data_IF_477258813640
#
_entry.id   IF_477258813640
#
_cell.length_a   1.000
_cell.length_b   1.000
_cell.length_c   1.000
_cell.angle_alpha   90.00
_cell.angle_beta   90.00
_cell.angle_gamma   90.00
#
_symmetry.space_group_name_H-M   'P 1'
#
loop_
_entity.id
_entity.type
_entity.pdbx_description
1 polymer ?
#
# COMPACT_ATOMS: atom_id res chain seq x y z
N UNK A 1 13.97 11.33 13.15
CA UNK A 1 14.56 12.18 12.77
C UNK A 1 14.84 13.21 11.97
N UNK A 2 15.23 14.44 12.11
CA UNK A 2 14.45 15.21 10.88
C UNK A 2 16.23 15.19 10.11
N UNK A 3 16.32 14.88 8.95
CA UNK A 3 17.64 15.37 8.08
C UNK A 3 17.66 16.70 7.25
N UNK A 4 18.33 17.98 8.64
CA UNK A 4 18.53 18.77 7.42
C UNK A 4 19.88 19.16 6.57
N UNK A 5 20.76 18.21 6.87
CA UNK A 5 22.04 18.26 6.22
C UNK A 5 21.99 17.34 5.10
N UNK A 6 20.89 16.74 5.05
CA UNK A 6 20.42 15.61 3.33
C UNK A 6 18.76 16.19 3.19
N UNK A 7 18.56 16.49 1.40
CA UNK A 7 17.22 15.91 0.91
C UNK A 7 17.22 14.62 0.32
N UNK A 8 18.07 13.40 1.22
CA UNK A 8 18.40 12.22 0.53
C UNK A 8 17.53 11.43 1.70
N UNK A 9 17.27 10.56 0.90
CA UNK A 9 16.87 9.18 2.18
C UNK A 9 17.57 8.78 2.25
N UNK A 10 18.13 9.03 3.90
CA UNK A 10 19.35 9.08 5.07
C UNK A 10 18.91 6.86 5.26
N UNK A 11 17.43 6.30 5.40
CA UNK A 11 17.44 5.40 6.07
C UNK A 11 17.71 5.02 7.68
N UNK A 12 17.81 3.28 7.24
CA UNK A 12 18.31 3.10 8.68
C UNK A 12 19.70 2.83 9.08
N UNK A 13 20.24 3.09 10.48
CA UNK A 13 21.58 2.82 10.53
C UNK A 13 21.63 1.36 10.60
N UNK A 14 22.40 0.78 9.81
CA UNK A 14 23.07 -0.92 9.82
C UNK A 14 24.26 -1.29 10.60
N UNK A 15 24.74 -0.14 10.84
CA UNK A 15 26.10 -0.51 11.25
C UNK A 15 27.23 0.42 11.22
N UNK A 16 28.78 -0.27 11.44
CA UNK A 16 29.54 0.90 11.19
C UNK A 16 31.01 -0.41 10.45
N UNK A 17 31.69 0.73 9.68
CA UNK A 17 32.80 -0.07 8.53
C UNK A 17 33.82 -0.53 9.97
N UNK A 18 34.19 -1.65 9.86
CA UNK A 18 35.32 -2.43 10.84
C UNK A 18 36.55 -1.89 10.23
N UNK A 19 36.24 -2.18 9.18
CA UNK A 19 37.78 -2.65 8.67
C UNK A 19 37.80 -2.32 6.91
N UNK A 20 38.46 -2.19 5.75
CA UNK A 20 38.62 -1.95 4.95
C UNK A 20 39.61 -2.67 3.89
N UNK A 21 39.59 -3.49 2.97
CA UNK A 21 40.97 -4.55 2.29
C UNK A 21 40.13 -4.71 0.76
N UNK A 22 41.11 -3.74 0.04
CA UNK A 22 40.94 -4.16 -1.22
C UNK A 22 39.59 -3.41 -1.41
N UNK A 23 38.83 -4.29 -2.66
CA UNK A 23 37.85 -3.94 -3.10
C UNK A 23 36.38 -4.25 -2.09
N UNK A 24 36.90 -4.49 -1.36
CA UNK A 24 35.27 -4.77 0.30
C UNK A 24 35.90 -4.25 1.51
N UNK A 25 34.61 -4.37 2.57
CA UNK A 25 35.13 -3.39 3.57
C UNK A 25 33.91 -4.63 4.83
N UNK A 26 34.36 -4.73 5.52
CA UNK A 26 33.59 -5.70 7.39
C UNK A 26 32.72 -4.30 7.73
N UNK A 27 31.43 -5.01 7.59
CA UNK A 27 30.82 -4.04 9.14
C UNK A 27 30.23 -5.19 10.32
N UNK A 28 30.47 -3.44 11.05
CA UNK A 28 30.04 -4.36 12.38
C UNK A 28 28.60 -3.95 12.81
N UNK A 29 27.82 -4.83 12.59
CA UNK A 29 26.49 -4.26 12.74
C UNK A 29 25.58 -5.59 12.99
N UNK A 30 24.29 -5.27 13.71
CA UNK A 30 23.50 -6.79 14.08
C UNK A 30 22.38 -6.98 12.73
N UNK A 31 22.47 -5.76 11.59
CA UNK A 31 21.54 -6.07 10.98
C UNK A 31 21.79 -6.65 9.46
N UNK A 32 21.30 -7.65 9.36
CA UNK A 32 21.44 -8.99 7.86
C UNK A 32 21.68 -7.64 6.72
N UNK A 33 22.40 -7.45 6.12
CA UNK A 33 22.58 -7.14 4.51
C UNK A 33 22.56 -7.86 3.51
N UNK A 34 21.81 -7.42 2.63
CA UNK A 34 21.25 -8.72 1.49
C UNK A 34 22.27 -8.11 0.25
N UNK A 35 22.31 -8.92 -1.33
CA UNK A 35 22.87 -8.77 -2.33
C UNK A 35 21.64 -7.43 -2.81
N UNK A 36 22.39 -6.83 -3.66
CA UNK A 36 21.80 -6.06 -4.09
C UNK A 36 20.74 -4.68 -3.30
N UNK A 37 21.33 -4.40 -2.00
CA UNK A 37 20.88 -2.96 -1.18
C UNK A 37 21.74 -2.27 -1.64
N UNK A 38 21.18 -1.00 -1.21
CA UNK A 38 21.68 0.50 -1.38
C UNK A 38 22.02 0.47 0.35
N UNK A 39 23.45 0.79 0.18
CA UNK A 39 24.02 1.92 1.29
C UNK A 39 24.56 2.67 0.88
N UNK A 40 24.53 4.18 2.12
CA UNK A 40 24.93 5.38 2.20
C UNK A 40 26.16 5.57 3.41
N UNK A 41 26.76 6.77 3.34
CA UNK A 41 26.97 6.97 4.46
C UNK A 41 27.61 8.85 4.32
N UNK A 42 27.61 9.38 5.38
CA UNK A 42 28.48 11.10 5.45
C UNK A 42 29.85 11.22 5.07
N UNK A 43 30.09 11.49 4.05
CA UNK A 43 31.81 11.90 3.78
C UNK A 43 31.88 12.75 4.45
N UNK A 44 33.52 13.09 4.81
CA UNK A 44 34.19 14.31 5.22
C UNK A 44 33.41 15.90 5.42
N UNK A 45 32.88 16.33 4.02
CA UNK A 45 31.88 16.93 4.07
C UNK A 45 30.52 17.42 4.56
N UNK A 46 29.90 15.86 4.84
CA UNK A 46 28.83 15.91 5.44
C UNK A 46 27.90 15.66 4.56
N UNK A 47 28.47 14.88 3.76
CA UNK A 47 27.03 14.71 2.05
C UNK A 47 26.53 13.55 2.36
N UNK A 48 25.71 13.14 2.59
CA UNK A 48 25.03 11.46 2.06
C UNK A 48 25.47 11.19 0.66
N UNK A 49 26.63 9.97 0.83
CA UNK A 49 26.95 9.62 -0.49
C UNK A 49 26.53 7.82 -0.45
N UNK A 50 25.99 6.97 -1.57
CA UNK A 50 25.38 6.23 -1.59
C UNK A 50 25.68 5.24 -2.53
N UNK A 51 26.05 4.07 -2.29
CA UNK A 51 26.31 3.07 -3.42
C UNK A 51 25.67 1.46 -2.95
N UNK A 52 25.65 0.82 -4.16
CA UNK A 52 25.17 -0.14 -4.25
C UNK A 52 25.68 -1.58 -3.56
N UNK A 53 25.42 -2.43 -3.13
CA UNK A 53 26.12 -3.97 -2.18
C UNK A 53 25.89 -4.96 -4.20
N UNK A 54 27.04 -5.39 -4.42
CA UNK A 54 26.93 -6.23 -5.56
C UNK A 54 26.78 -7.57 -4.54
N UNK A 55 27.70 -8.30 -3.69
CA UNK A 55 27.77 -9.50 -3.30
C UNK A 55 27.91 -9.01 -1.38
N UNK A 56 27.52 -9.55 -0.60
CA UNK A 56 27.70 -9.79 1.42
C UNK A 56 27.97 -11.22 0.89
N UNK A 57 28.97 -11.37 1.92
CA UNK A 57 29.73 -12.81 2.17
C UNK A 57 30.02 -12.36 4.38
N UNK A 58 28.60 -13.28 4.90
CA UNK A 58 28.25 -13.18 6.34
C UNK A 58 28.44 -11.34 6.36
N UNK A 59 29.18 -11.12 7.32
CA UNK A 59 29.64 -9.40 7.54
C UNK A 59 30.78 -8.68 6.93
N UNK A 60 31.17 -9.42 5.63
CA UNK A 60 31.78 -8.47 4.28
C UNK A 60 30.88 -8.09 3.27
N UNK A 61 31.51 -6.88 3.05
CA UNK A 61 30.44 -6.33 1.96
C UNK A 61 31.02 -5.92 0.66
N UNK A 62 31.03 -6.23 -0.65
CA UNK A 62 31.81 -6.04 -1.46
C UNK A 62 30.38 -4.82 -2.72
N UNK A 63 31.19 -4.24 -2.71
CA UNK A 63 29.95 -2.93 -3.02
C UNK A 63 30.48 -3.25 -4.79
N UNK A 64 30.18 -2.34 -5.59
CA UNK A 64 29.80 -2.66 -7.13
C UNK A 64 30.86 -1.65 -7.69
N UNK A 65 31.04 -0.73 -6.77
CA UNK A 65 31.86 0.30 -6.95
C UNK A 65 32.67 1.21 -5.80
N UNK A 66 33.74 0.97 -5.35
CA UNK A 66 34.55 1.35 -3.88
C UNK A 66 34.55 2.69 -3.92
N UNK A 67 33.28 3.03 -2.58
CA UNK A 67 32.99 4.41 -2.55
C UNK A 67 34.86 5.15 -2.16
N UNK A 68 34.97 6.21 -2.64
CA UNK A 68 36.40 7.12 -2.26
C UNK A 68 36.48 7.25 -0.70
N UNK A 69 35.16 8.05 -0.51
CA UNK A 69 35.03 8.73 1.17
C UNK A 69 35.22 7.54 1.78
N UNK A 70 34.95 5.92 1.89
CA UNK A 70 34.46 5.37 3.06
C UNK A 70 35.81 4.95 3.68
N UNK A 71 35.44 5.25 5.09
CA UNK A 71 36.41 4.87 6.26
C UNK A 71 36.33 3.66 7.08
N UNK A 72 37.55 3.08 8.18
CA UNK A 72 37.01 2.71 8.90
C UNK A 72 36.44 3.40 9.85
N UNK A 73 35.34 2.79 10.80
CA UNK A 73 34.71 3.82 12.18
C UNK A 73 32.89 4.72 11.46
N UNK A 74 33.30 4.58 9.83
CA UNK A 74 31.86 5.12 10.03
C UNK A 74 30.66 4.56 9.97
N UNK A 75 30.05 5.50 9.96
CA UNK A 75 28.43 4.57 10.20
C UNK A 75 28.10 4.37 8.79
N UNK A 76 27.45 2.91 8.67
CA UNK A 76 26.97 2.73 7.19
C UNK A 76 25.10 3.00 7.77
N UNK A 77 24.23 3.10 6.26
CA UNK A 77 22.39 3.55 6.29
C UNK A 77 22.26 2.73 5.29
N UNK A 78 21.32 1.51 5.44
CA UNK A 78 20.65 1.66 4.47
C UNK A 78 19.54 1.99 3.75
N UNK A 79 19.73 2.27 2.72
CA UNK A 79 18.37 3.86 2.38
C UNK A 79 17.56 3.07 0.93
N UNK A 80 17.92 1.85 0.43
CA UNK A 80 17.53 0.68 -0.35
C UNK A 80 17.64 -0.93 0.41
N UNK A 81 16.50 -1.32 0.46
CA UNK A 81 16.35 -2.90 0.91
C UNK A 81 16.06 -3.92 -0.49
N UNK A 82 16.68 -4.95 -0.91
CA UNK A 82 16.37 -5.23 -2.24
C UNK A 82 15.46 -6.58 -1.45
N UNK A 83 15.76 -6.82 -0.40
CA UNK A 83 15.09 -8.20 -0.54
C UNK A 83 13.50 -7.68 0.26
N UNK A 84 13.07 -6.89 1.05
CA UNK A 84 11.70 -5.97 1.30
C UNK A 84 11.70 -5.51 0.23
N UNK A 85 12.02 -4.76 -0.56
CA UNK A 85 11.49 -4.66 -2.06
C UNK A 85 10.75 -5.72 -3.07
N UNK A 86 11.63 -6.86 -2.66
CA UNK A 86 11.33 -8.34 -3.32
C UNK A 86 9.87 -9.17 -2.37
N UNK A 87 10.51 -8.61 -1.43
CA UNK A 87 8.54 -8.92 -0.84
C UNK A 87 7.43 -8.38 -0.72
N UNK A 88 7.68 -6.98 -1.00
CA UNK A 88 6.83 -6.04 -1.41
C UNK A 88 6.13 -6.15 -2.83
N UNK A 89 7.02 -6.43 -3.78
CA UNK A 89 6.46 -6.72 -5.02
C UNK A 89 5.76 -8.44 -5.31
N UNK A 90 5.65 -9.07 -4.50
CA UNK A 90 4.61 -10.28 -4.50
C UNK A 90 3.42 -9.81 -3.80
N UNK A 91 2.92 -11.07 -4.28
CA UNK A 91 0.85 -10.70 -3.63
C UNK A 91 1.12 -11.30 -2.29
N UNK A 92 0.97 -10.35 -1.54
CA UNK A 92 0.49 -10.52 0.20
C UNK A 92 -0.51 -11.90 0.63
N UNK A 93 -1.34 -11.76 -0.26
CA UNK A 93 -2.26 -13.21 -0.02
C UNK A 93 -3.62 -12.66 -1.32
N UNK A 94 -3.78 -14.37 -1.65
CA UNK A 94 -4.78 -14.17 -2.72
C UNK A 94 -6.00 -15.25 -1.72
N UNK A 95 -7.13 -14.32 -2.05
CA UNK A 95 -8.24 -14.72 -1.77
C UNK A 95 -9.34 -15.32 -2.62
N UNK A 96 -9.14 -16.79 -2.55
CA UNK A 96 -9.83 -17.60 -3.52
C UNK A 96 -11.32 -18.26 -2.62
N UNK A 97 -12.71 -18.83 -3.47
CA UNK A 97 -13.88 -18.83 -3.12
C UNK A 97 -13.95 -20.48 -3.25
N UNK A 98 -14.25 -21.47 -2.45
CA UNK A 98 -14.07 -22.83 -3.03
C UNK A 98 -15.58 -23.31 -2.84
N UNK A 99 -15.26 -23.44 -4.84
CA UNK A 99 -16.27 -24.47 -5.53
C UNK A 99 -16.57 -26.10 -5.46
N UNK A 100 -17.95 -26.52 -5.00
CA UNK A 100 -17.68 -27.94 -5.66
C UNK A 100 -18.10 -28.21 -7.14
N UNK A 101 -17.44 -29.01 -7.66
CA UNK A 101 -18.02 -29.27 -9.03
C UNK A 101 -18.27 -30.67 -9.08
N UNK A 102 -19.54 -31.13 -9.84
CA UNK A 102 -20.06 -32.45 -9.87
C UNK A 102 -19.94 -32.43 -11.65
N UNK A 103 -19.43 -33.83 -12.26
CA UNK A 103 -19.31 -34.08 -13.21
C UNK A 103 -20.44 -35.51 -13.61
N UNK A 104 -21.91 -35.14 -14.27
CA UNK A 104 -22.59 -36.04 -14.51
C UNK A 104 -22.88 -36.31 -15.62
N UNK A 105 -23.24 -37.63 -15.73
CA UNK A 105 -23.83 -38.25 -16.98
C UNK A 105 -25.09 -37.94 -17.46
N UNK A 106 -25.60 -37.28 -18.42
CA UNK A 106 -26.92 -36.67 -19.02
C UNK A 106 -27.48 -37.33 -20.07
N UNK A 107 -28.86 -37.38 -20.55
CA UNK A 107 -29.48 -38.33 -21.37
C UNK A 107 -28.92 -38.42 -22.57
N UNK A 108 -28.28 -37.27 -23.72
CA UNK A 108 -27.88 -36.23 -24.61
C UNK A 108 -26.64 -36.30 -24.52
N UNK A 109 -25.55 -36.29 -23.05
CA UNK A 109 -24.14 -36.24 -23.48
C UNK A 109 -23.47 -36.13 -21.96
N UNK A 110 -23.19 -34.70 -21.55
CA UNK A 110 -22.94 -34.63 -19.90
C UNK A 110 -23.85 -33.25 -19.56
N UNK A 111 -23.04 -33.36 -17.96
CA UNK A 111 -23.50 -32.38 -17.43
C UNK A 111 -22.37 -31.50 -16.34
N UNK A 112 -21.84 -30.61 -16.12
CA UNK A 112 -21.06 -29.59 -15.31
C UNK A 112 -22.37 -28.70 -14.20
N UNK A 113 -21.82 -29.42 -13.18
CA UNK A 113 -22.51 -28.27 -12.27
C UNK A 113 -21.50 -27.83 -11.17
N UNK A 114 -21.62 -26.43 -11.10
CA UNK A 114 -20.41 -25.47 -9.87
C UNK A 114 -21.24 -24.52 -8.80
N UNK A 115 -20.88 -25.26 -7.35
CA UNK A 115 -21.44 -24.17 -6.65
C UNK A 115 -20.35 -23.90 -5.60
N UNK A 116 -21.01 -22.77 -5.50
CA UNK A 116 -19.71 -22.13 -4.43
C UNK A 116 -20.60 -22.09 -3.02
N UNK A 117 -19.90 -21.45 -1.85
CA UNK A 117 -19.79 -21.27 -0.83
C UNK A 117 -21.04 -20.60 -0.49
N UNK A 118 -21.44 -19.85 -0.98
CA UNK A 118 -22.62 -18.99 -0.80
C UNK A 118 -23.95 -19.71 -1.13
N UNK A 119 -23.97 -20.56 -2.11
CA UNK A 119 -25.02 -21.19 -2.56
C UNK A 119 -25.43 -20.97 -3.43
N UNK A 120 -24.69 -19.99 -4.44
CA UNK A 120 -24.68 -19.66 -5.81
C UNK A 120 -24.58 -21.26 -6.43
N UNK A 121 -25.11 -21.74 -7.27
CA UNK A 121 -25.14 -23.12 -8.28
C UNK A 121 -25.51 -22.31 -9.91
N UNK A 122 -24.98 -23.46 -10.74
CA UNK A 122 -25.07 -22.95 -11.91
C UNK A 122 -25.00 -24.72 -12.25
N UNK A 123 -25.87 -25.16 -13.28
CA UNK A 123 -25.58 -26.43 -14.22
C UNK A 123 -25.62 -26.16 -15.97
N UNK A 124 -24.56 -26.62 -16.37
CA UNK A 124 -24.91 -26.60 -17.86
C UNK A 124 -24.52 -27.91 -18.20
N UNK A 125 -25.49 -28.58 -19.87
CA UNK A 125 -25.66 -30.02 -19.73
C UNK A 125 -24.74 -29.23 -21.47
N UNK A 126 -24.35 -30.21 -22.02
CA UNK A 126 -23.39 -30.48 -23.27
C UNK A 126 -23.87 -31.71 -24.13
N UNK A 127 -24.60 -31.62 -25.04
CA UNK A 127 -25.02 -32.36 -26.14
C UNK A 127 -23.37 -33.23 -26.52
N UNK A 128 -22.85 -34.83 -26.33
CA UNK A 128 -22.27 -35.64 -27.12
C UNK A 128 -22.75 -37.11 -26.75
N UNK A 129 -21.96 -37.34 -27.95
CA UNK A 129 -22.14 -38.86 -28.14
C UNK A 129 -21.12 -39.55 -27.06
N UNK A 130 -22.07 -40.52 -26.33
CA UNK A 130 -21.05 -41.43 -25.83
C UNK A 130 -21.06 -42.75 -25.81
N UNK A 131 -19.64 -42.52 -26.23
CA UNK A 131 -18.57 -43.56 -26.37
C UNK A 131 -18.10 -44.71 -25.76
N UNK A 132 -17.86 -45.68 -24.88
CA UNK A 132 -17.44 -46.17 -23.93
C UNK A 132 -15.99 -46.00 -24.32
N UNK A 133 -15.39 -45.69 -23.12
CA UNK A 133 -13.86 -45.28 -22.89
C UNK A 133 -13.33 -47.16 -22.69
N UNK A 134 -11.69 -46.90 -23.48
CA UNK A 134 -11.21 -47.70 -22.62
C UNK A 134 -10.35 -48.21 -21.31
N UNK A 135 -10.30 -46.96 -20.68
CA UNK A 135 -9.46 -46.49 -19.58
C UNK A 135 -10.49 -45.46 -18.84
N UNK A 136 -10.56 -46.11 -17.42
CA UNK A 136 -11.37 -45.30 -16.47
C UNK A 136 -11.03 -43.19 -16.52
N UNK A 137 -11.90 -42.81 -16.86
CA UNK A 137 -11.44 -40.79 -17.31
C UNK A 137 -11.58 -40.06 -15.66
N UNK A 138 -12.10 -40.61 -14.93
CA UNK A 138 -12.63 -39.48 -13.46
C UNK A 138 -11.14 -38.89 -13.32
N UNK A 139 -9.69 -39.41 -13.57
CA UNK A 139 -8.93 -38.63 -12.93
C UNK A 139 -8.55 -37.69 -13.35
N UNK A 140 -8.72 -37.67 -15.28
CA UNK A 140 -8.40 -36.73 -16.27
C UNK A 140 -9.54 -35.78 -16.25
N UNK A 141 -10.72 -35.95 -15.47
CA UNK A 141 -12.41 -34.92 -15.65
C UNK A 141 -11.77 -34.42 -14.46
N UNK A 142 -11.53 -35.09 -13.23
CA UNK A 142 -10.78 -34.00 -12.08
C UNK A 142 -9.92 -33.26 -12.33
N UNK A 143 -8.83 -33.82 -12.86
CA UNK A 143 -7.71 -32.52 -13.18
C UNK A 143 -8.25 -31.34 -14.91
N UNK A 144 -9.05 -31.96 -15.29
CA UNK A 144 -9.36 -30.88 -16.42
C UNK A 144 -10.31 -29.69 -15.76
N UNK A 145 -11.37 -30.52 -15.12
CA UNK A 145 -12.18 -29.28 -13.92
C UNK A 145 -11.57 -28.44 -12.76
N UNK A 146 -10.77 -29.24 -12.44
CA UNK A 146 -10.11 -28.31 -11.49
C UNK A 146 -9.45 -27.05 -12.07
N UNK A 147 -8.67 -27.09 -12.96
CA UNK A 147 -8.04 -26.40 -13.73
C UNK A 147 -8.48 -24.78 -14.11
N UNK A 148 -8.46 -23.81 -12.39
CA UNK A 148 -9.48 -22.48 -12.63
C UNK A 148 -8.52 -21.37 -12.94
N UNK A 149 -7.57 -21.78 -12.24
CA UNK A 149 -6.29 -20.31 -13.19
C UNK A 149 -7.01 -19.20 -12.49
N UNK A 150 -6.73 -18.35 -13.20
CA UNK A 150 -7.41 -16.72 -13.13
C UNK A 150 -8.48 -16.59 -12.55
N UNK A 151 -9.03 -17.04 -12.20
CA UNK A 151 -10.62 -17.27 -11.61
C UNK A 151 -10.88 -16.78 -10.24
N UNK A 152 -11.62 -16.27 -9.54
CA UNK A 152 -11.58 -16.11 -8.04
C UNK A 152 -11.93 -17.27 -7.52
N UNK A 153 -12.05 -18.30 -8.47
CA UNK A 153 -12.54 -19.90 -7.91
C UNK A 153 -11.45 -20.50 -7.22
N UNK A 154 -11.41 -21.56 -6.38
CA UNK A 154 -10.30 -22.49 -6.17
C UNK A 154 -11.35 -23.77 -5.85
N UNK A 155 -11.17 -25.14 -6.26
CA UNK A 155 -11.26 -26.29 -6.28
C UNK A 155 -11.76 -27.23 -5.51
N UNK A 156 -12.74 -27.01 -4.55
CA UNK A 156 -12.89 -27.28 -3.07
C UNK A 156 -13.10 -29.35 -3.13
N UNK A 157 -14.30 -29.80 -3.88
CA UNK A 157 -14.31 -30.92 -4.66
C UNK A 157 -14.55 -31.23 -5.84
N UNK A 158 -14.21 -31.92 -7.04
CA UNK A 158 -14.78 -32.80 -8.04
C UNK A 158 -15.37 -33.76 -8.02
N UNK A 159 -16.17 -34.36 -7.68
CA UNK A 159 -17.18 -35.32 -8.39
C UNK A 159 -17.37 -36.09 -9.51
N UNK A 160 -17.55 -37.54 -9.72
CA UNK A 160 -17.49 -37.56 -11.09
C UNK A 160 -18.21 -38.84 -10.99
N UNK A 161 -19.94 -38.74 -11.53
CA UNK A 161 -20.66 -40.05 -11.56
C UNK A 161 -21.57 -39.93 -13.16
N UNK A 162 -20.43 -41.00 -13.44
CA UNK A 162 -20.97 -41.97 -14.33
C UNK A 162 -21.64 -43.58 -14.06
N UNK A 163 -22.58 -43.94 -15.08
CA UNK A 163 -22.96 -45.25 -15.30
C UNK A 163 -21.58 -46.20 -15.42
N UNK A 164 -21.17 -45.97 -16.13
CA UNK A 164 -20.09 -46.91 -16.53
C UNK A 164 -18.96 -45.71 -17.33
N UNK A 165 -17.13 -46.03 -17.78
CA UNK A 165 -16.61 -44.91 -18.35
C UNK A 165 -16.92 -44.45 -19.40
N UNK A 166 -16.89 -43.65 -19.96
CA UNK A 166 -16.98 -43.09 -21.09
C UNK A 166 -16.29 -42.11 -21.49
N UNK A 167 -15.88 -41.84 -22.71
CA UNK A 167 -14.81 -40.95 -23.32
C UNK A 167 -15.11 -39.48 -23.37
N UNK A 168 -14.35 -38.96 -22.37
CA UNK A 168 -14.61 -37.40 -22.26
C UNK A 168 -13.53 -36.56 -23.20
N UNK A 169 -13.70 -35.89 -24.28
CA UNK A 169 -12.53 -35.41 -24.58
C UNK A 169 -12.04 -34.16 -23.57
N UNK A 170 -10.83 -33.97 -23.67
CA UNK A 170 -10.31 -32.91 -22.51
C UNK A 170 -10.90 -31.51 -23.15
N UNK A 171 -10.91 -31.46 -24.62
CA UNK A 171 -11.15 -29.98 -25.34
C UNK A 171 -12.80 -29.72 -24.51
N UNK A 172 -14.04 -31.05 -24.55
CA UNK A 172 -15.18 -30.58 -24.37
C UNK A 172 -15.18 -30.14 -23.03
N UNK A 173 -13.96 -30.95 -21.85
CA UNK A 173 -14.49 -30.53 -20.55
C UNK A 173 -13.76 -28.81 -20.69
N UNK A 174 -12.67 -28.72 -21.09
CA UNK A 174 -12.37 -27.20 -20.80
C UNK A 174 -13.29 -26.54 -21.53
N UNK A 175 -14.31 -26.87 -22.47
CA UNK A 175 -15.16 -25.95 -22.78
C UNK A 175 -16.01 -25.85 -22.08
N UNK A 176 -16.78 -26.57 -20.98
CA UNK A 176 -17.59 -26.69 -20.07
C UNK A 176 -17.25 -26.02 -19.31
N UNK A 177 -15.86 -26.16 -18.51
CA UNK A 177 -15.35 -25.42 -17.49
C UNK A 177 -15.12 -24.01 -17.87
N UNK A 178 -14.97 -23.37 -18.76
CA UNK A 178 -14.63 -22.17 -18.72
C UNK A 178 -16.75 -21.64 -19.16
N UNK A 179 -17.48 -22.31 -19.41
CA UNK A 179 -18.78 -21.77 -19.69
C UNK A 179 -19.52 -21.86 -18.40
N UNK A 180 -19.10 -22.89 -17.35
CA UNK A 180 -19.79 -22.99 -16.11
C UNK A 180 -19.24 -21.70 -15.09
N UNK A 181 -17.75 -21.61 -15.08
CA UNK A 181 -17.26 -20.73 -14.40
C UNK A 181 -17.88 -19.75 -14.89
N UNK A 182 -18.46 -19.02 -16.17
CA UNK A 182 -18.65 -17.71 -16.49
C UNK A 182 -19.97 -17.46 -15.86
N UNK A 183 -21.13 -18.37 -15.94
CA UNK A 183 -22.03 -18.64 -15.61
C UNK A 183 -22.35 -18.44 -14.31
N UNK A 184 -21.43 -19.08 -13.49
CA UNK A 184 -21.41 -19.23 -11.93
C UNK A 184 -21.18 -17.34 -11.48
N UNK A 185 -20.05 -17.02 -11.98
CA UNK A 185 -19.99 -15.17 -11.93
C UNK A 185 -20.78 -14.78 -12.21
N UNK A 186 -21.74 -14.69 -12.83
CA UNK A 186 -22.71 -14.20 -13.34
C UNK A 186 -23.73 -14.26 -12.55
N UNK A 187 -23.76 -15.64 -12.45
CA UNK A 187 -25.15 -15.76 -10.88
C UNK A 187 -25.10 -15.50 -9.69
N UNK A 188 -23.40 -14.92 -9.39
CA UNK A 188 -22.72 -14.07 -8.35
C UNK A 188 -23.14 -12.92 -8.45
N UNK A 189 -22.97 -12.25 -9.36
CA UNK A 189 -23.47 -10.54 -10.11
C UNK A 189 -24.69 -10.41 -9.45
N UNK A 190 -25.63 -11.35 -9.88
CA UNK A 190 -26.93 -11.05 -10.08
C UNK A 190 -27.23 -11.57 -8.71
N UNK A 191 -27.05 -12.25 -7.60
CA UNK A 191 -27.23 -12.55 -6.27
C UNK A 191 -26.54 -11.59 -5.33
N UNK A 192 -25.74 -10.96 -5.19
CA UNK A 192 -25.13 -9.93 -4.71
C UNK A 192 -26.09 -8.60 -4.14
N UNK A 193 -26.77 -8.82 -3.05
CA UNK A 193 -27.31 -7.60 -2.28
C UNK A 193 -26.23 -7.10 -1.85
N UNK A 194 -26.16 -5.53 -2.62
CA UNK A 194 -25.12 -4.46 -1.68
C UNK A 194 -25.90 -4.21 -0.27
N UNK A 195 -25.72 -4.22 0.40
CA UNK A 195 -25.74 -3.98 1.94
C UNK A 195 -25.93 -3.12 1.91
N UNK A 196 -26.87 -2.01 1.97
CA UNK A 196 -27.82 -0.84 2.40
C UNK A 196 -27.84 -0.99 3.83
N UNK A 197 -26.94 -0.74 4.62
CA UNK A 197 -26.65 -0.43 6.34
C UNK A 197 -27.15 1.30 6.12
N UNK A 198 -28.53 0.95 6.45
CA UNK A 198 -28.87 3.07 6.67
C UNK A 198 -28.58 2.93 7.88
N UNK A 199 -27.02 3.65 7.81
CA UNK A 199 -26.47 4.30 8.88
C UNK A 199 -27.87 5.46 9.33
N UNK A 200 -28.17 4.91 10.33
CA UNK A 200 -29.15 5.90 11.04
C UNK A 200 -28.78 7.31 11.67
N UNK A 201 -29.08 8.53 11.35
CA UNK A 201 -28.42 9.68 11.18
C UNK A 201 -28.53 9.76 12.74
N UNK A 202 -26.94 10.16 13.15
CA UNK A 202 -26.33 11.00 14.20
C UNK A 202 -26.98 12.17 14.70
N UNK A 203 -28.20 12.19 14.46
CA UNK A 203 -28.41 13.78 14.85
C UNK A 203 -28.51 14.36 16.96
N UNK A 204 -28.34 13.12 17.22
CA UNK A 204 -28.66 13.32 19.05
C UNK A 204 -26.95 13.86 19.38
N UNK A 205 -26.02 13.63 18.69
CA UNK A 205 -24.56 14.02 19.10
C UNK A 205 -24.24 15.15 18.67
N UNK A 206 -23.64 16.17 18.78
CA UNK A 206 -23.63 17.49 18.97
C UNK A 206 -22.06 17.88 18.26
N UNK A 207 -21.68 18.17 17.31
CA UNK A 207 -20.34 18.64 17.13
C UNK A 207 -19.86 19.53 18.14
N UNK A 208 -18.64 19.42 18.50
CA UNK A 208 -18.18 19.92 19.82
C UNK A 208 -17.80 21.38 19.71
N UNK A 209 -17.34 21.80 18.54
CA UNK A 209 -16.97 23.39 18.42
C UNK A 209 -18.59 24.03 17.27
N UNK A 210 -19.44 25.10 18.04
CA UNK A 210 -20.55 25.72 17.52
C UNK A 210 -20.10 26.71 15.97
N UNK A 211 -18.60 26.97 16.06
CA UNK A 211 -18.33 27.93 14.99
C UNK A 211 -17.07 27.42 14.51
N UNK A 212 -17.36 27.27 13.02
CA UNK A 212 -16.41 26.40 12.24
C UNK A 212 -16.21 27.78 11.30
N UNK A 213 -14.73 28.08 11.55
CA UNK A 213 -13.95 28.90 10.46
C UNK A 213 -13.58 28.15 9.14
N UNK A 214 -12.72 28.59 8.52
CA UNK A 214 -11.84 28.27 7.21
C UNK A 214 -11.17 26.75 7.59
N UNK A 215 -10.43 26.52 8.59
CA UNK A 215 -10.14 25.30 9.39
C UNK A 215 -10.99 24.78 9.21
N UNK A 216 -12.03 24.37 9.53
CA UNK A 216 -12.94 23.44 9.24
C UNK A 216 -13.22 22.79 8.12
N UNK A 217 -12.57 22.86 7.29
CA UNK A 217 -12.32 23.07 5.76
C UNK A 217 -13.52 21.94 5.17
N UNK A 218 -14.70 23.00 4.99
CA UNK A 218 -15.84 22.76 4.81
C UNK A 218 -16.12 23.24 3.07
N UNK A 219 -15.87 21.96 2.56
CA UNK A 219 -15.86 22.31 0.79
C UNK A 219 -16.83 22.12 0.40
N UNK A 220 -18.15 21.74 0.83
CA UNK A 220 -19.31 20.84 -0.14
C UNK A 220 -20.36 21.07 1.03
N UNK A 221 -21.41 21.38 -0.27
CA UNK A 221 -22.91 21.36 0.20
C UNK A 221 -22.88 19.84 1.65
N UNK A 222 -22.53 18.58 1.38
CA UNK A 222 -23.36 17.59 2.29
C UNK A 222 -22.21 17.69 3.58
N UNK A 223 -20.75 18.29 3.54
CA UNK A 223 -20.34 18.55 4.68
C UNK A 223 -21.22 19.69 5.35
N UNK A 224 -21.32 21.15 5.31
CA UNK A 224 -21.97 21.75 5.91
C UNK A 224 -23.57 21.13 5.95
N UNK A 225 -23.78 20.46 5.23
CA UNK A 225 -25.58 19.55 5.97
C UNK A 225 -25.60 19.30 7.01
N UNK A 226 -23.95 18.34 7.30
CA UNK A 226 -23.51 17.41 8.27
C UNK A 226 -23.11 18.33 9.65
N UNK A 227 -22.52 19.59 9.44
CA UNK A 227 -22.08 20.41 10.65
C UNK A 227 -23.52 20.90 11.19
N UNK A 228 -24.10 21.55 10.00
CA UNK A 228 -24.97 22.01 10.64
C UNK A 228 -26.60 20.55 11.55
N UNK A 229 -26.63 19.77 10.94
CA UNK A 229 -27.28 18.53 11.55
C UNK A 229 -26.57 18.81 12.65
N UNK A 230 -25.45 18.59 13.23
CA UNK A 230 -24.76 18.51 14.63
C UNK A 230 -24.32 19.55 15.24
N UNK A 231 -25.49 21.04 15.11
CA UNK A 231 -25.39 21.90 16.10
C UNK A 231 -24.48 22.98 15.91
N UNK A 232 -23.91 23.24 14.76
CA UNK A 232 -22.75 24.24 14.14
C UNK A 232 -23.54 25.16 13.59
N UNK A 233 -23.37 26.54 14.21
CA UNK A 233 -24.31 27.14 14.02
C UNK A 233 -23.88 28.51 13.08
N UNK A 234 -22.13 28.45 13.04
CA UNK A 234 -21.75 29.12 11.82
C UNK A 234 -20.54 28.47 10.97
N UNK A 235 -20.64 28.33 9.95
CA UNK A 235 -19.78 28.09 9.03
C UNK A 235 -19.32 28.51 7.81
N UNK A 236 -17.73 28.90 8.30
CA UNK A 236 -17.15 29.46 6.79
C UNK A 236 -16.86 28.12 6.00
N UNK A 237 -17.04 28.31 4.63
CA UNK A 237 -16.52 27.73 3.64
C UNK A 237 -14.90 27.27 3.65
N UNK A 238 -14.22 26.00 3.16
CA UNK A 238 -12.82 26.01 3.16
C UNK A 238 -12.14 27.05 2.59
N UNK A 239 -10.73 27.27 2.73
CA UNK A 239 -9.83 27.92 2.31
C UNK A 239 -9.87 28.07 0.68
N UNK A 240 -10.11 26.63 0.29
CA UNK A 240 -9.64 26.48 -1.40
C UNK A 240 -11.40 26.76 -1.80
N UNK A 241 -12.16 26.96 -1.32
CA UNK A 241 -13.47 27.19 -1.82
C UNK A 241 -13.42 28.58 -1.44
N UNK A 242 -12.96 29.62 -0.85
CA UNK A 242 -13.02 30.91 -0.97
C UNK A 242 -11.84 31.41 0.03
N UNK A 243 -10.60 32.02 -0.69
CA UNK A 243 -9.85 32.12 -0.01
C UNK A 243 -9.60 33.48 0.68
N UNK A 244 -8.93 33.38 1.93
CA UNK A 244 -8.48 34.69 2.80
C UNK A 244 -7.74 34.95 2.75
N UNK A 245 -7.60 36.68 2.93
CA UNK A 245 -6.21 37.21 3.08
C UNK A 245 -5.39 37.33 4.30
N UNK A 246 -4.09 37.26 4.76
CA UNK A 246 -3.75 37.12 5.81
C UNK A 246 -4.31 36.20 7.00
N UNK A 247 -4.12 34.83 6.45
CA UNK A 247 -4.38 33.75 7.33
C UNK A 247 -3.24 33.06 7.04
N UNK A 248 -3.21 32.24 8.23
CA UNK A 248 -1.87 30.93 8.65
C UNK A 248 -2.40 29.44 7.49
N UNK A 249 -1.63 29.37 6.67
CA UNK A 249 -1.95 28.46 5.26
C UNK A 249 -1.83 26.83 6.15
N UNK A 250 -1.12 26.99 7.28
CA UNK A 250 -0.40 25.79 7.67
C UNK A 250 0.33 25.61 9.18
N UNK A 251 -0.48 25.14 10.03
CA UNK A 251 0.08 24.79 11.51
C UNK A 251 0.60 23.59 11.66
N UNK A 252 1.83 23.71 11.83
CA UNK A 252 2.56 22.46 12.17
C UNK A 252 3.56 22.27 13.55
N UNK A 253 3.32 21.12 14.42
CA UNK A 253 4.19 21.43 15.77
C UNK A 253 5.41 20.67 15.45
N UNK A 254 6.07 20.62 14.34
CA UNK A 254 7.08 20.40 13.60
C UNK A 254 7.75 21.95 14.07
N UNK A 255 8.71 22.42 14.67
CA UNK A 255 9.21 23.70 14.74
C UNK A 255 10.67 23.70 14.24
N UNK A 256 11.01 25.09 13.24
CA UNK A 256 12.32 24.91 13.08
C UNK A 256 13.39 25.78 14.12
N UNK A 257 12.42 26.25 14.93
CA UNK A 257 13.30 27.14 15.73
C UNK A 257 13.79 25.83 17.07
N UNK A 258 12.90 24.68 17.94
CA UNK A 258 12.89 23.59 18.33
C UNK A 258 14.25 22.73 17.15
N UNK A 259 14.44 22.32 16.09
CA UNK A 259 14.80 21.51 15.56
C UNK A 259 16.09 22.56 15.52
N UNK A 260 16.88 23.69 15.48
CA UNK A 260 17.87 24.13 14.92
C UNK A 260 18.60 24.50 16.61
N UNK A 261 18.05 24.55 17.58
CA UNK A 261 18.29 24.76 19.10
C UNK A 261 17.88 25.89 19.49
N UNK A 262 17.33 26.74 18.68
CA UNK A 262 16.75 27.90 19.43
C UNK A 262 15.12 28.09 19.97
N UNK A 263 14.51 26.86 20.28
CA UNK A 263 13.33 26.87 20.90
C UNK A 263 13.43 27.41 22.65
N UNK A 264 12.74 28.84 22.49
CA UNK A 264 12.75 29.73 23.57
C UNK A 264 12.53 29.13 25.01
N UNK A 265 11.56 28.12 24.78
CA UNK A 265 11.20 26.93 26.07
C UNK A 265 11.64 25.63 26.70
N UNK A 266 12.27 25.13 25.36
CA UNK A 266 13.40 23.69 25.78
C UNK A 266 15.08 24.26 25.90
N UNK A 267 14.65 24.79 25.20
CA UNK A 267 16.85 24.84 24.58
C UNK A 267 17.43 26.38 25.27
N UNK A 268 16.35 27.08 24.78
CA UNK A 268 16.93 28.62 25.30
C UNK A 268 18.00 29.45 24.82
N UNK A 269 18.16 28.54 23.31
CA UNK A 269 18.74 29.13 22.43
C UNK A 269 18.40 30.21 22.18
N UNK A 270 19.14 31.25 21.57
CA UNK A 270 19.32 32.58 20.26
C UNK A 270 19.16 32.19 18.99
N UNK A 271 18.73 32.36 18.32
CA UNK A 271 18.99 32.76 16.68
C UNK A 271 19.88 33.65 16.35
N UNK A 272 20.87 33.02 15.99
CA UNK A 272 21.74 34.22 15.08
C UNK A 272 21.18 34.85 13.98
N UNK A 273 19.77 34.55 13.80
CA UNK A 273 19.31 35.14 12.21
C UNK A 273 18.26 36.49 12.68
N UNK A 274 17.91 37.62 12.28
CA UNK A 274 16.74 37.88 12.75
C UNK A 274 15.47 37.61 12.20
N UNK A 275 14.31 37.54 12.62
CA UNK A 275 13.13 37.45 12.07
C UNK A 275 11.76 38.38 11.68
N UNK A 276 11.30 37.75 10.33
CA UNK A 276 10.56 36.44 10.26
C UNK A 276 11.42 35.52 9.71
N UNK A 277 11.44 34.31 9.89
CA UNK A 277 11.51 33.15 8.74
C UNK A 277 10.75 32.98 7.89
N UNK A 278 11.65 32.33 6.65
CA UNK A 278 10.82 32.43 5.46
C UNK A 278 11.05 30.73 4.92
N UNK A 279 10.51 29.99 4.62
CA UNK A 279 10.26 28.74 4.03
C UNK A 279 10.71 29.41 2.01
N UNK A 280 11.66 28.90 1.03
CA UNK A 280 12.03 29.85 -0.18
C UNK A 280 11.77 28.01 -0.83
N UNK A 281 10.60 27.96 -1.75
CA UNK A 281 10.35 26.91 -2.98
C UNK A 281 10.14 27.79 -3.80
N UNK A 282 10.80 27.05 -4.71
CA UNK A 282 11.28 28.19 -6.41
C UNK A 282 10.92 29.49 -6.45
N UNK A 283 9.95 30.01 -6.83
CA UNK A 283 9.06 31.23 -6.59
C UNK A 283 8.61 31.50 -5.39
N UNK A 284 7.91 30.53 -4.68
CA UNK A 284 7.43 30.87 -3.47
C UNK A 284 7.89 31.47 -2.39
N UNK A 285 7.14 32.44 -1.59
CA UNK A 285 8.18 32.82 -0.42
C UNK A 285 6.76 32.66 0.51
N UNK A 286 7.47 32.03 1.94
CA UNK A 286 5.97 31.53 3.01
C UNK A 286 7.34 32.06 4.02
N UNK A 287 6.05 33.21 5.15
CA UNK A 287 6.33 33.99 6.22
C UNK A 287 6.16 32.46 7.07
N UNK A 288 7.45 32.75 8.08
CA UNK A 288 7.21 31.74 9.22
C UNK A 288 6.44 32.85 10.22
N UNK A 289 5.65 32.58 11.42
CA UNK A 289 5.56 32.72 12.46
C UNK A 289 5.36 32.10 13.65
N UNK A 290 6.28 31.83 15.05
CA UNK A 290 5.92 31.05 15.75
C UNK A 290 5.12 31.46 16.98
N UNK A 291 4.72 30.32 16.89
CA UNK A 291 3.10 30.59 18.56
C UNK A 291 3.75 29.98 19.69
N UNK A 292 4.82 30.17 20.42
CA UNK A 292 5.49 29.39 21.27
C UNK A 292 4.26 28.51 22.62
N UNK A 293 3.20 29.81 22.82
CA UNK A 293 2.42 29.60 23.65
C UNK A 293 1.54 28.18 23.32
N UNK A 294 1.04 28.06 22.38
CA UNK A 294 0.65 26.84 21.64
C UNK A 294 1.42 25.58 20.88
N UNK A 295 2.83 25.84 21.01
CA UNK A 295 3.77 25.26 20.60
C UNK A 295 3.76 25.19 19.10
N UNK A 296 3.38 25.64 18.12
CA UNK A 296 3.29 25.64 16.64
C UNK A 296 3.96 26.25 16.24
N UNK A 297 4.36 26.29 14.85
CA UNK A 297 4.95 26.97 13.69
C UNK A 297 3.87 27.30 12.87
N UNK A 298 3.93 28.40 12.60
CA UNK A 298 2.48 29.25 11.21
C UNK A 298 3.10 29.23 10.40
N UNK A 299 2.18 29.08 9.07
CA UNK A 299 3.41 29.34 7.29
C UNK A 299 1.86 30.02 6.88
N UNK A 300 2.27 30.69 6.05
CA UNK A 300 1.93 32.11 5.81
C UNK A 300 2.30 32.19 4.32
N UNK A 301 0.89 32.58 3.72
CA UNK A 301 1.36 32.83 1.99
C UNK A 301 1.45 34.24 2.16
N UNK A 302 2.87 34.85 1.76
CA UNK A 302 3.21 36.27 1.04
C UNK A 302 3.42 36.20 -0.13
N UNK A 303 1.73 35.85 -0.58
CA UNK A 303 1.47 36.14 -2.26
C UNK A 303 1.93 37.49 -2.62
N UNK A 304 3.39 37.93 -3.06
CA UNK A 304 3.82 39.39 -3.80
C UNK A 304 2.43 39.89 -3.95
N UNK A 305 2.66 41.46 -3.46
CA UNK A 305 1.18 42.25 -3.95
C UNK A 305 2.05 42.40 -5.40
#
# INVERSE_FOLDING_TARGET
MTAFDTPKSQGEQVGTVKEIRGNSFTVAGLTPLNNGDGLAFFNQRGELEGFRVNKVEANRVYPQVMPEGLRPKMKLYRNYDQQFEKLLSKPSADRKIPVRISFDEHPEGFSVEMEDETGARVTIVRPYEKIPAQKDQTENICTQLSKLGNTPFDWGAVKVNMSQPWFVPSSLLADMRREVVEKLLSCRKMRYRRELVRRKPTTSVLFPEKQLTYLGNVANSEARQFYKEHGVESIEPAFEVKPLSDVPMMFTKHCLRYSMGWCPTYQKGKSPFKEPYYLLYKEQRLRLKFDCKHCQMLVWNESNK
#
